data_IF_106124471837
#
_entry.id   IF_106124471837
#
_cell.length_a   1.000
_cell.length_b   1.000
_cell.length_c   1.000
_cell.angle_alpha   90.00
_cell.angle_beta   90.00
_cell.angle_gamma   90.00
#
_symmetry.space_group_name_H-M   'P 1'
#
loop_
_entity.id
_entity.type
_entity.pdbx_description
1 polymer ?
#
# COMPACT_ATOMS: atom_id res chain seq x y z
N UNK A 1 -3.97 -4.51 17.22
CA UNK A 1 -3.99 -5.83 16.62
C UNK A 1 -3.54 -6.63 17.71
N UNK A 2 -4.93 -7.75 17.48
CA UNK A 2 -4.40 -8.82 18.78
C UNK A 2 -3.67 -9.64 18.54
N UNK A 3 -2.92 -11.01 19.24
CA UNK A 3 -2.20 -11.99 18.45
C UNK A 3 -3.23 -12.77 17.49
N UNK A 4 -4.32 -12.79 17.39
CA UNK A 4 -5.56 -13.70 16.52
C UNK A 4 -4.91 -12.82 15.17
N UNK A 5 -5.07 -11.71 14.78
CA UNK A 5 -5.23 -10.80 14.23
C UNK A 5 -4.17 -10.54 12.42
N UNK A 6 -4.44 -11.00 11.53
CA UNK A 6 -3.50 -10.62 10.52
C UNK A 6 -3.82 -9.67 9.41
N UNK A 7 -2.86 -9.12 8.89
CA UNK A 7 -2.87 -8.06 7.97
C UNK A 7 -2.48 -8.33 6.65
N UNK A 8 -3.22 -8.23 5.76
CA UNK A 8 -3.13 -9.02 4.25
C UNK A 8 -3.21 -7.62 3.24
N UNK A 9 -2.05 -7.13 2.85
CA UNK A 9 -2.30 -6.15 1.94
C UNK A 9 -1.84 -7.16 0.23
N UNK A 10 -3.17 -6.79 -0.42
CA UNK A 10 -3.60 -7.21 -2.22
C UNK A 10 -2.92 -6.20 -2.38
N UNK A 11 -1.59 -6.88 -3.23
CA UNK A 11 -1.20 -5.97 -4.63
C UNK A 11 -1.70 -6.44 -6.11
N UNK A 12 -2.50 -7.72 -6.09
CA UNK A 12 -2.45 -7.99 -7.60
C UNK A 12 -3.84 -8.89 -7.32
N UNK A 13 -4.24 -8.84 -8.00
CA UNK A 13 -5.95 -9.56 -8.53
C UNK A 13 -6.15 -10.18 -9.91
N UNK A 14 -6.22 -11.39 -9.81
CA UNK A 14 -6.10 -11.90 -11.14
C UNK A 14 -7.51 -12.17 -11.62
N UNK A 15 -8.61 -11.32 -11.15
CA UNK A 15 -9.90 -11.26 -11.48
C UNK A 15 -9.73 -10.43 -13.33
N UNK A 16 -10.69 -10.72 -14.25
CA UNK A 16 -10.39 -9.89 -15.47
C UNK A 16 -12.02 -9.14 -15.80
N UNK A 17 -12.76 -8.55 -14.44
CA UNK A 17 -13.82 -8.20 -14.48
C UNK A 17 -14.00 -6.74 -14.66
N UNK A 18 -12.92 -5.73 -14.79
CA UNK A 18 -12.52 -4.48 -15.07
C UNK A 18 -12.29 -3.73 -13.40
N UNK A 19 -12.38 -4.59 -12.75
CA UNK A 19 -11.10 -3.99 -11.49
C UNK A 19 -10.28 -3.82 -11.82
N UNK A 20 -9.51 -2.71 -10.85
CA UNK A 20 -8.41 -2.39 -10.59
C UNK A 20 -7.30 -3.62 -10.42
N UNK A 21 -6.41 -3.94 -10.81
CA UNK A 21 -5.81 -5.39 -10.76
C UNK A 21 -4.25 -5.50 -10.23
N UNK A 22 -3.83 -3.96 -10.32
CA UNK A 22 -2.41 -3.94 -9.20
C UNK A 22 -2.49 -2.80 -8.46
N UNK A 23 -2.01 -3.28 -7.46
CA UNK A 23 -1.76 -1.88 -6.68
C UNK A 23 -0.41 -1.93 -6.01
N UNK A 24 0.38 -1.30 -7.04
CA UNK A 24 2.14 -1.27 -6.39
C UNK A 24 2.51 -0.76 -5.03
N UNK A 25 2.96 -1.33 -4.37
CA UNK A 25 3.67 -1.67 -2.76
C UNK A 25 4.78 -1.59 -3.39
N UNK A 26 5.73 -0.32 -2.47
CA UNK A 26 7.09 -0.31 -1.96
C UNK A 26 7.29 0.16 -0.72
N UNK A 27 8.46 -0.10 -0.38
CA UNK A 27 9.01 0.75 0.54
C UNK A 27 10.48 0.82 0.09
N UNK A 28 11.39 2.15 0.95
CA UNK A 28 12.45 2.37 0.76
C UNK A 28 13.47 3.05 2.49
N UNK A 29 14.51 2.68 2.50
CA UNK A 29 15.06 3.58 3.53
C UNK A 29 15.64 4.62 3.29
N UNK A 30 14.97 5.77 4.15
CA UNK A 30 15.42 7.15 3.77
C UNK A 30 17.10 7.08 4.52
N UNK A 31 18.26 7.31 4.07
CA UNK A 31 19.42 7.63 4.50
C UNK A 31 19.47 8.64 5.40
N UNK A 32 18.77 9.57 5.78
CA UNK A 32 18.89 10.97 6.61
C UNK A 32 18.07 10.63 7.41
N UNK A 33 17.05 9.22 8.01
CA UNK A 33 16.42 8.88 9.24
C UNK A 33 17.71 9.11 10.65
N UNK A 34 16.72 9.43 11.56
CA UNK A 34 17.64 9.86 12.73
C UNK A 34 17.42 8.47 13.21
N UNK A 35 18.20 7.74 14.23
CA UNK A 35 18.69 6.20 15.20
C UNK A 35 17.28 6.93 16.13
N UNK A 36 16.95 7.96 16.55
CA UNK A 36 15.61 7.63 17.64
C UNK A 36 14.90 8.17 16.75
N UNK A 37 14.27 8.57 15.70
CA UNK A 37 13.41 9.09 15.05
C UNK A 37 11.80 7.88 14.99
N UNK A 38 10.93 8.13 15.37
CA UNK A 38 9.54 8.06 15.65
C UNK A 38 9.22 6.46 14.91
N UNK A 39 8.77 5.76 15.19
CA UNK A 39 8.18 4.20 14.44
C UNK A 39 7.27 4.88 13.08
N UNK A 40 7.78 4.13 11.91
CA UNK A 40 7.05 4.44 10.70
C UNK A 40 5.73 4.85 11.10
N UNK A 41 4.90 5.69 10.16
CA UNK A 41 3.61 5.63 10.00
C UNK A 41 2.84 5.34 8.45
N UNK A 42 1.91 4.52 8.36
CA UNK A 42 1.77 3.77 7.25
C UNK A 42 1.03 5.57 6.48
N UNK A 43 1.27 6.14 5.13
CA UNK A 43 0.78 6.49 4.38
C UNK A 43 -0.60 5.69 2.92
N UNK A 44 -1.25 6.19 3.27
CA UNK A 44 -2.38 5.85 2.08
C UNK A 44 -2.88 6.47 0.77
N UNK A 45 -2.15 6.32 -0.40
CA UNK A 45 -2.42 6.79 -1.10
C UNK A 45 -3.65 6.59 -2.39
N UNK A 46 -4.34 7.20 -2.73
CA UNK A 46 -5.36 6.75 -3.85
C UNK A 46 -5.63 7.21 -5.10
N UNK A 47 -5.36 7.21 -6.21
CA UNK A 47 -5.35 7.55 -7.76
C UNK A 47 -6.24 7.02 -7.82
N UNK A 48 -7.29 8.30 -8.86
CA UNK A 48 -8.34 7.82 -9.11
C UNK A 48 -8.73 8.39 -10.48
N UNK A 49 -8.31 7.59 -11.57
CA UNK A 49 -8.67 7.79 -13.49
C UNK A 49 -9.94 7.81 -13.88
N UNK A 50 -10.71 8.85 -14.11
CA UNK A 50 -12.01 8.41 -15.11
C UNK A 50 -11.40 8.96 -16.34
N UNK A 51 -12.23 8.26 -17.20
CA UNK A 51 -11.78 8.24 -18.70
C UNK A 51 -13.84 8.34 -19.31
N UNK A 52 -13.81 8.98 -20.74
CA UNK A 52 -15.19 8.42 -21.28
C UNK A 52 -14.97 7.40 -21.56
N UNK A 53 -16.32 7.11 -21.29
CA UNK A 53 -17.00 5.74 -21.84
C UNK A 53 -17.13 5.25 -23.25
#
# INVERSE_FOLDING_TARGET
MTPDEALLLKCYDSATDGRTRFGPHTAFIDPTTPADAAPRESIEVRTLVFHKR
#
